data_IF_898763211995
#
_entry.id   IF_898763211995
#
_cell.length_a   1.000
_cell.length_b   1.000
_cell.length_c   1.000
_cell.angle_alpha   90.00
_cell.angle_beta   90.00
_cell.angle_gamma   90.00
#
_symmetry.space_group_name_H-M   'P 1'
#
loop_
_entity.id
_entity.type
_entity.pdbx_description
1 polymer ?
#
# COMPACT_ATOMS: atom_id res chain seq x y z
N UNK A 1 -12.26 -14.35 26.61
CA UNK A 1 -11.48 -13.28 25.25
C UNK A 1 -10.10 -14.04 25.53
N UNK A 2 -9.60 -14.98 25.03
CA UNK A 2 -8.44 -15.58 24.67
C UNK A 2 -7.89 -15.24 23.34
N UNK A 3 -7.87 -13.45 23.01
CA UNK A 3 -6.54 -13.02 22.05
C UNK A 3 -5.22 -13.69 22.09
N UNK A 4 -4.86 -14.28 21.18
CA UNK A 4 -3.89 -14.94 20.67
C UNK A 4 -3.54 -13.99 19.44
N UNK A 5 -2.11 -14.37 18.94
CA UNK A 5 -1.22 -13.93 17.96
C UNK A 5 -0.47 -14.77 17.19
N UNK A 6 -0.52 -14.17 15.71
CA UNK A 6 0.33 -15.14 14.71
C UNK A 6 0.98 -13.84 14.22
N UNK A 7 2.37 -14.39 14.16
CA UNK A 7 3.40 -13.78 12.92
C UNK A 7 3.34 -13.91 11.51
N UNK A 8 3.49 -12.89 10.58
CA UNK A 8 3.55 -13.36 8.89
C UNK A 8 4.62 -12.69 8.86
N UNK A 9 4.58 -13.37 7.44
CA UNK A 9 5.77 -12.99 6.16
C UNK A 9 4.95 -12.91 5.19
N UNK A 10 4.55 -11.29 4.39
CA UNK A 10 4.51 -11.42 2.81
C UNK A 10 5.17 -11.33 2.10
N UNK A 11 5.55 -12.48 0.68
CA UNK A 11 6.36 -11.97 -0.30
C UNK A 11 6.33 -11.50 -1.01
N UNK A 12 6.45 -10.47 -2.19
CA UNK A 12 5.48 -10.60 -3.10
C UNK A 12 5.75 -11.55 -4.26
N UNK A 13 5.13 -11.62 -5.14
CA UNK A 13 5.14 -12.82 -5.95
C UNK A 13 4.84 -11.68 -7.47
N UNK A 14 4.21 -10.38 -7.49
CA UNK A 14 3.75 -9.86 -8.01
C UNK A 14 4.31 -7.71 -7.71
N UNK A 15 4.37 -7.32 -8.27
CA UNK A 15 5.01 -5.71 -7.99
C UNK A 15 3.94 -5.32 -7.56
N UNK A 16 4.28 -4.29 -6.04
CA UNK A 16 3.22 -3.36 -5.13
C UNK A 16 3.05 -2.07 -5.30
N UNK A 17 2.08 -1.89 -5.52
CA UNK A 17 2.10 -0.49 -5.93
C UNK A 17 1.62 0.35 -5.10
N UNK A 18 1.63 1.48 -4.76
CA UNK A 18 1.40 2.26 -3.72
C UNK A 18 0.78 3.82 -4.03
N UNK A 19 -0.43 4.03 -3.54
CA UNK A 19 -1.25 5.37 -3.57
C UNK A 19 -2.02 5.82 -1.86
N UNK A 20 -1.30 6.63 -1.25
CA UNK A 20 -1.19 7.46 -0.02
C UNK A 20 -2.63 8.43 -0.87
N UNK A 21 -3.33 8.05 0.09
CA UNK A 21 -4.95 9.09 -0.28
C UNK A 21 -4.21 10.22 0.09
N UNK A 22 -3.28 11.10 0.45
CA UNK A 22 -2.90 12.27 1.32
C UNK A 22 -3.04 13.43 0.53
N UNK A 23 -2.98 13.02 -0.89
CA UNK A 23 -3.88 14.14 -2.04
C UNK A 23 -5.20 14.60 -2.11
N UNK A 24 -5.92 13.70 -1.47
CA UNK A 24 -7.67 14.59 -1.46
C UNK A 24 -7.28 15.27 -0.16
N UNK A 25 -6.67 15.49 0.78
CA UNK A 25 -6.91 16.21 2.06
C UNK A 25 -6.25 18.07 1.14
N UNK A 26 -7.12 18.74 1.28
CA UNK A 26 -6.50 20.08 0.50
C UNK A 26 -5.69 21.11 1.64
N UNK A 27 -5.77 20.48 2.27
CA UNK A 27 -4.43 21.34 3.80
C UNK A 27 -3.18 20.79 3.53
N UNK A 28 -2.89 19.34 2.50
CA UNK A 28 -1.73 18.86 3.03
C UNK A 28 -0.71 20.03 1.99
N UNK A 29 0.29 20.07 2.42
CA UNK A 29 1.36 21.16 1.31
C UNK A 29 1.46 20.39 0.75
N UNK A 30 1.85 19.28 0.17
CA UNK A 30 2.10 19.03 -0.94
C UNK A 30 1.15 19.34 -2.17
N UNK A 31 -0.21 19.17 -1.44
CA UNK A 31 -1.07 19.55 -2.59
C UNK A 31 -1.25 20.76 -2.99
N UNK A 32 -0.64 22.44 -1.68
CA UNK A 32 -0.99 23.44 -2.30
C UNK A 32 0.56 23.65 -3.79
N UNK A 33 1.41 23.03 -3.30
CA UNK A 33 2.84 23.14 -4.18
C UNK A 33 1.90 22.60 -5.79
N UNK A 34 1.58 21.60 -5.26
CA UNK A 34 1.26 21.09 -6.88
C UNK A 34 -0.14 22.12 -7.42
N UNK A 35 -1.09 22.41 -6.91
CA UNK A 35 -1.53 23.84 -6.89
C UNK A 35 -1.06 24.80 -8.11
N UNK A 36 -0.06 25.61 -7.44
CA UNK A 36 1.08 26.66 -7.38
C UNK A 36 0.98 26.21 -8.78
N UNK A 37 1.81 24.48 -9.44
CA UNK A 37 2.45 24.62 -10.76
C UNK A 37 1.15 24.47 -11.68
N UNK A 38 -0.23 23.68 -11.23
CA UNK A 38 -1.13 23.21 -12.11
C UNK A 38 -2.24 24.58 -12.48
N UNK A 39 -1.90 25.61 -11.50
CA UNK A 39 -2.51 26.75 -11.97
C UNK A 39 -1.66 27.51 -13.10
N UNK A 40 -0.69 27.18 -13.53
CA UNK A 40 0.32 28.20 -14.33
C UNK A 40 -0.42 27.73 -15.95
N UNK A 41 -0.44 29.48 -16.50
CA UNK A 41 -1.12 29.07 -17.93
C UNK A 41 -0.57 28.32 -19.14
N UNK A 42 0.76 28.18 -19.09
CA UNK A 42 1.75 27.38 -19.76
C UNK A 42 2.41 26.81 -18.92
N UNK A 43 2.55 25.34 -18.72
CA UNK A 43 3.63 24.49 -18.34
C UNK A 43 5.05 24.08 -19.24
N UNK A 44 5.95 24.06 -18.44
CA UNK A 44 7.47 23.76 -19.20
C UNK A 44 7.34 22.37 -18.97
N UNK A 45 8.08 21.47 -19.46
CA UNK A 45 8.54 20.09 -18.89
C UNK A 45 9.13 19.66 -17.62
N UNK A 46 10.12 20.82 -17.28
CA UNK A 46 10.37 21.16 -15.39
C UNK A 46 9.31 20.59 -14.80
N UNK A 47 8.06 22.01 -14.98
CA UNK A 47 6.58 21.79 -14.25
C UNK A 47 6.26 20.50 -14.32
N UNK A 48 6.33 19.80 -15.41
CA UNK A 48 5.28 18.18 -15.28
C UNK A 48 6.40 17.29 -14.79
N UNK A 49 7.67 17.69 -14.72
CA UNK A 49 8.74 16.75 -14.27
C UNK A 49 8.34 16.66 -12.36
N UNK A 50 7.91 18.15 -11.98
CA UNK A 50 7.69 18.24 -10.71
C UNK A 50 6.72 18.27 -9.73
N UNK A 51 5.52 18.28 -10.58
CA UNK A 51 4.28 17.32 -10.11
C UNK A 51 4.11 16.04 -10.48
N UNK A 52 4.80 15.22 -11.42
CA UNK A 52 5.48 13.70 -11.03
C UNK A 52 6.26 13.36 -9.75
N UNK A 53 6.98 14.22 -9.54
CA UNK A 53 7.90 14.17 -8.08
C UNK A 53 6.94 14.19 -7.06
N UNK A 54 6.26 15.61 -7.00
CA UNK A 54 5.11 15.45 -5.89
C UNK A 54 4.28 14.56 -5.66
N UNK A 55 3.61 13.94 -6.72
CA UNK A 55 2.58 12.98 -6.85
C UNK A 55 3.10 11.70 -6.14
N UNK A 56 4.15 11.37 -6.74
CA UNK A 56 5.21 10.35 -6.53
C UNK A 56 4.84 10.23 -4.59
N UNK A 57 5.82 11.57 -4.30
CA UNK A 57 6.36 11.62 -2.74
C UNK A 57 4.69 11.47 -2.17
N UNK A 58 3.91 12.32 -2.47
CA UNK A 58 2.16 12.04 -1.60
C UNK A 58 1.84 10.81 -1.61
N UNK A 59 2.09 9.99 -2.99
CA UNK A 59 1.66 8.82 -2.62
C UNK A 59 2.42 7.51 -2.09
N UNK A 60 3.37 7.68 -1.52
CA UNK A 60 4.36 7.25 -0.28
C UNK A 60 3.02 6.72 0.81
N UNK A 61 3.50 5.86 1.83
CA UNK A 61 3.47 5.66 2.87
C UNK A 61 4.40 5.65 3.58
N UNK A 62 4.32 6.40 4.86
CA UNK A 62 5.75 6.99 5.16
C UNK A 62 5.83 6.64 6.95
N UNK A 63 6.90 6.15 7.97
CA UNK A 63 6.56 6.43 9.14
C UNK A 63 7.12 7.68 9.36
N UNK A 64 7.08 8.09 11.18
CA UNK A 64 7.21 9.22 11.09
C UNK A 64 9.61 9.54 11.56
N UNK A 65 9.60 8.23 11.10
CA UNK A 65 11.31 8.25 10.37
C UNK A 65 11.59 8.82 8.95
N UNK A 66 10.02 8.26 8.41
CA UNK A 66 10.45 8.53 6.98
C UNK A 66 11.18 7.47 5.86
N UNK A 67 10.53 6.41 6.59
CA UNK A 67 10.56 4.80 6.28
C UNK A 67 9.28 4.22 5.43
N UNK A 68 9.54 4.25 4.31
CA UNK A 68 8.29 2.87 3.47
C UNK A 68 7.73 2.16 4.14
N UNK A 69 6.27 2.13 4.32
CA UNK A 69 5.66 1.37 5.61
C UNK A 69 4.56 0.38 4.67
N UNK A 70 3.77 -0.36 4.99
CA UNK A 70 2.33 -0.61 4.72
C UNK A 70 1.97 -0.36 5.53
N UNK A 71 0.46 0.51 6.07
CA UNK A 71 -0.23 0.47 7.16
C UNK A 71 -1.00 -0.15 7.46
N UNK A 72 -1.04 -0.58 8.84
CA UNK A 72 -1.79 -2.10 9.68
C UNK A 72 -2.93 -2.25 9.09
N UNK A 73 -3.94 -0.77 8.42
CA UNK A 73 -5.17 -0.74 8.32
C UNK A 73 -5.69 -1.48 6.84
N UNK A 74 -4.27 -1.48 5.73
CA UNK A 74 -4.44 -1.68 4.66
C UNK A 74 -4.38 -3.64 4.94
N UNK A 75 -3.86 -4.01 5.82
CA UNK A 75 -3.29 -5.19 5.90
C UNK A 75 -4.55 -5.92 6.16
N UNK A 76 -5.13 -5.37 7.52
CA UNK A 76 -6.61 -5.81 7.80
C UNK A 76 -7.47 -5.80 7.01
N UNK A 77 -7.45 -4.57 6.15
CA UNK A 77 -8.58 -4.53 5.19
C UNK A 77 -8.00 -5.64 3.61
N UNK A 78 -6.84 -6.27 3.58
CA UNK A 78 -6.30 -7.05 2.65
C UNK A 78 -7.30 -8.35 3.64
N UNK A 79 -6.82 -8.53 4.82
CA UNK A 79 -6.96 -9.63 5.72
C UNK A 79 -8.70 -10.29 5.39
N UNK A 80 -9.43 -9.02 5.66
CA UNK A 80 -10.55 -8.93 5.28
C UNK A 80 -11.50 -9.65 4.00
N UNK A 81 -10.87 -9.00 3.01
CA UNK A 81 -10.95 -9.41 1.83
C UNK A 81 -10.93 -10.72 1.46
N UNK A 82 -9.56 -11.29 1.90
CA UNK A 82 -9.38 -12.81 1.78
C UNK A 82 -10.67 -14.33 2.08
N UNK A 83 -10.78 -13.07 3.57
CA UNK A 83 -11.74 -14.09 4.55
C UNK A 83 -13.40 -14.03 3.56
N UNK A 84 -13.86 -13.11 2.31
CA UNK A 84 -14.70 -13.12 2.57
C UNK A 84 -15.34 -14.29 1.10
N UNK A 85 -14.18 -14.60 1.12
CA UNK A 85 -14.49 -16.30 0.57
C UNK A 85 -15.14 -17.43 1.15
N UNK A 86 -14.63 -17.52 2.09
CA UNK A 86 -14.87 -18.19 3.45
C UNK A 86 -16.38 -18.03 3.78
N UNK A 87 -16.95 -16.63 3.44
CA UNK A 87 -18.14 -15.78 4.68
C UNK A 87 -17.59 -15.33 5.68
N UNK A 88 -16.21 -15.28 6.23
CA UNK A 88 -15.86 -14.84 7.41
C UNK A 88 -15.45 -13.51 7.01
N UNK A 89 -15.63 -12.51 6.15
CA UNK A 89 -15.56 -10.86 6.27
C UNK A 89 -15.91 -10.35 7.61
N UNK A 90 -16.90 -10.58 7.87
CA UNK A 90 -17.83 -9.62 9.01
C UNK A 90 -16.81 -9.75 10.79
N UNK A 91 -17.10 -11.48 10.56
CA UNK A 91 -15.45 -11.56 11.75
C UNK A 91 -14.45 -11.08 11.97
N UNK A 92 -13.94 -11.07 10.68
CA UNK A 92 -12.42 -11.18 10.68
C UNK A 92 -12.02 -9.04 10.74
N UNK A 93 -13.51 -8.79 10.43
CA UNK A 93 -13.43 -7.36 10.64
C UNK A 93 -13.54 -7.03 12.06
N UNK A 94 -14.17 -7.41 13.13
CA UNK A 94 -14.05 -7.19 14.73
C UNK A 94 -13.54 -8.12 15.22
N UNK A 95 -12.86 -9.18 15.01
CA UNK A 95 -12.09 -10.06 15.58
C UNK A 95 -10.65 -10.39 15.29
N UNK A 96 -9.82 -9.47 14.36
CA UNK A 96 -8.14 -9.50 13.54
C UNK A 96 -8.02 -8.28 14.01
N UNK A 97 -6.83 -8.00 14.44
CA UNK A 97 -6.05 -6.97 14.48
C UNK A 97 -4.61 -6.70 14.19
N UNK A 98 -4.15 -5.85 13.49
CA UNK A 98 -2.79 -5.56 13.51
C UNK A 98 -2.51 -4.07 14.09
N UNK A 99 -1.46 -4.40 14.90
CA UNK A 99 -1.00 -3.63 15.51
C UNK A 99 -0.09 -2.58 15.29
N UNK A 100 0.56 -2.61 14.80
CA UNK A 100 1.76 -2.14 13.92
C UNK A 100 1.54 -2.22 12.29
N UNK A 101 2.00 -0.79 11.94
CA UNK A 101 2.27 -0.33 10.46
C UNK A 101 3.67 -1.64 9.91
N UNK A 102 3.76 -2.21 8.64
CA UNK A 102 4.62 -3.29 8.76
C UNK A 102 5.60 -2.12 7.70
N UNK A 103 6.92 -2.45 8.37
CA UNK A 103 7.92 -2.03 7.29
C UNK A 103 8.07 -2.61 5.95
N UNK A 104 8.20 -1.64 5.07
CA UNK A 104 8.38 -2.16 3.80
C UNK A 104 9.82 -2.92 2.97
N UNK A 105 10.17 -3.99 3.09
CA UNK A 105 11.42 -4.49 2.80
C UNK A 105 11.52 -4.99 1.09
N UNK A 106 12.22 -3.63 0.36
CA UNK A 106 13.00 -4.14 -0.51
C UNK A 106 14.15 -3.87 -1.18
N UNK A 107 14.87 -4.50 -0.42
CA UNK A 107 16.61 -4.79 -0.52
C UNK A 107 17.23 -3.49 0.06
N UNK A 108 16.27 -2.26 -0.02
CA UNK A 108 17.51 -1.30 0.22
C UNK A 108 16.43 -0.16 1.38
N UNK A 109 17.08 0.68 2.04
CA UNK A 109 16.40 1.63 2.84
C UNK A 109 16.84 2.99 2.19
N UNK A 110 16.18 3.29 1.09
CA UNK A 110 16.08 5.06 0.98
C UNK A 110 15.48 5.89 1.12
N UNK A 111 16.05 7.06 1.24
CA UNK A 111 15.12 8.01 1.44
C UNK A 111 14.03 8.64 0.44
N UNK A 112 13.48 9.48 0.08
CA UNK A 112 12.54 9.48 -1.10
C UNK A 112 12.96 10.07 -1.89
N UNK A 113 14.18 11.16 -1.61
CA UNK A 113 14.33 11.82 -2.80
C UNK A 113 15.89 10.78 -3.29
N UNK A 114 16.47 9.73 -2.67
CA UNK A 114 17.07 8.90 -3.62
C UNK A 114 15.84 7.62 -3.94
N UNK A 115 14.76 7.42 -4.21
CA UNK A 115 13.76 7.02 -4.42
C UNK A 115 13.50 7.53 -5.74
N UNK A 116 12.88 8.42 -6.00
CA UNK A 116 12.53 9.80 -6.99
C UNK A 116 14.38 9.37 -7.83
N UNK A 117 15.25 9.81 -7.44
CA UNK A 117 16.44 9.95 -8.74
C UNK A 117 16.44 8.47 -9.19
N UNK A 118 16.21 7.52 -8.57
CA UNK A 118 15.19 5.78 -9.27
C UNK A 118 14.14 5.76 -9.75
N UNK A 119 13.86 6.77 -9.87
CA UNK A 119 12.04 6.61 -11.13
C UNK A 119 12.09 5.72 -11.95
N UNK A 120 12.79 5.53 -12.39
CA UNK A 120 13.44 4.84 -13.93
C UNK A 120 12.55 3.05 -12.86
N UNK A 121 12.73 2.92 -11.91
CA UNK A 121 13.09 1.46 -11.24
C UNK A 121 11.91 1.49 -10.27
N UNK A 122 11.53 3.04 -9.44
CA UNK A 122 10.81 2.94 -8.64
C UNK A 122 9.49 3.42 -8.63
N UNK A 123 8.92 4.28 -10.45
CA UNK A 123 7.93 5.07 -10.17
C UNK A 123 7.57 4.11 -11.60
N UNK A 124 6.12 4.16 -11.35
CA UNK A 124 4.95 3.71 -12.37
C UNK A 124 4.43 5.02 -12.76
N UNK A 125 4.67 5.34 -13.82
CA UNK A 125 4.14 6.52 -14.62
C UNK A 125 2.88 5.94 -15.46
N UNK A 126 1.61 5.87 -15.57
CA UNK A 126 0.67 5.21 -16.58
C UNK A 126 -0.75 6.31 -16.79
N UNK A 127 -1.05 6.43 -17.93
CA UNK A 127 -2.59 6.72 -17.82
C UNK A 127 -3.32 5.99 -17.61
N UNK A 128 -4.52 7.28 -16.10
CA UNK A 128 -5.33 7.00 -16.06
C UNK A 128 -6.62 7.85 -16.27
N UNK A 129 -8.06 7.06 -16.25
CA UNK A 129 -9.28 7.64 -16.53
C UNK A 129 -9.95 8.51 -15.16
N UNK A 130 -9.54 9.62 -14.90
CA UNK A 130 -10.50 10.50 -13.95
C UNK A 130 -11.60 11.25 -14.56
N UNK A 131 -12.69 11.27 -14.31
CA UNK A 131 -13.66 12.36 -14.39
C UNK A 131 -14.39 12.08 -16.12
N UNK A 132 -13.99 10.56 -16.98
CA UNK A 132 -13.83 11.01 -18.33
C UNK A 132 -12.56 11.72 -19.10
N UNK A 133 -11.55 12.35 -18.33
CA UNK A 133 -10.24 12.62 -18.98
C UNK A 133 -9.23 11.63 -18.51
N UNK A 134 -8.17 11.50 -19.17
CA UNK A 134 -7.06 11.12 -19.44
C UNK A 134 -6.15 12.00 -18.61
N UNK A 135 -5.41 11.06 -18.03
CA UNK A 135 -4.42 11.76 -16.97
C UNK A 135 -3.37 11.07 -16.25
N UNK A 136 -1.97 11.04 -16.28
CA UNK A 136 -0.67 10.85 -16.10
C UNK A 136 -0.83 10.56 -14.80
N UNK A 137 -0.67 9.64 -14.04
CA UNK A 137 -0.45 9.26 -12.78
C UNK A 137 1.10 8.79 -12.62
N UNK A 138 1.72 9.60 -11.17
CA UNK A 138 3.22 8.60 -11.00
C UNK A 138 2.98 8.07 -9.13
N UNK A 139 2.99 6.98 -9.17
CA UNK A 139 3.04 6.08 -8.35
C UNK A 139 4.13 5.15 -7.88
N UNK A 140 4.74 5.23 -6.46
CA UNK A 140 5.54 4.77 -6.04
C UNK A 140 5.41 3.21 -6.54
N UNK A 141 6.18 2.00 -6.96
CA UNK A 141 6.55 0.91 -7.65
C UNK A 141 7.34 -0.11 -6.71
N UNK A 142 7.16 -1.04 -6.00
CA UNK A 142 8.42 -1.80 -5.53
C UNK A 142 8.14 -3.37 -6.01
N UNK A 143 9.21 -3.77 -6.50
CA UNK A 143 9.09 -5.07 -7.86
C UNK A 143 9.20 -6.38 -6.87
N UNK A 144 10.14 -6.09 -6.10
CA UNK A 144 10.71 -6.95 -4.93
C UNK A 144 10.33 -6.39 -3.58
N UNK A 145 9.07 -6.84 -2.76
CA UNK A 145 9.07 -6.33 -1.92
C UNK A 145 8.64 -7.82 -0.81
N UNK A 146 8.99 -7.35 0.42
CA UNK A 146 8.22 -8.87 1.53
C UNK A 146 7.94 -7.73 2.90
N UNK A 147 7.02 -7.97 3.90
CA UNK A 147 6.44 -7.32 5.07
C UNK A 147 6.41 -8.33 5.90
N UNK A 148 6.75 -8.03 7.30
CA UNK A 148 6.95 -8.77 8.64
C UNK A 148 5.99 -7.69 9.33
N UNK A 149 4.52 -8.40 9.99
CA UNK A 149 3.86 -8.10 10.74
C UNK A 149 3.38 -8.85 12.24
N UNK A 150 2.75 -8.34 13.22
CA UNK A 150 1.70 -9.71 13.66
C UNK A 150 0.53 -9.38 13.42
N UNK A 151 -0.33 -10.49 13.54
CA UNK A 151 -1.87 -10.29 13.75
C UNK A 151 -3.04 -10.95 14.98
N UNK A 152 -3.26 -9.92 15.60
CA UNK A 152 -4.12 -10.33 17.11
C UNK A 152 -5.35 -10.54 16.73
N UNK A 153 -5.74 -11.95 17.06
CA UNK A 153 -7.08 -12.39 17.07
C UNK A 153 -7.98 -12.93 18.08
N UNK A 154 -9.45 -13.01 18.23
CA UNK A 154 -9.94 -13.70 19.14
C UNK A 154 -10.67 -14.47 18.99
N UNK A 155 -9.84 -15.99 19.62
CA UNK A 155 -10.03 -17.34 19.61
C UNK A 155 -11.40 -17.92 19.73
N UNK A 156 -12.15 -16.78 20.50
CA UNK A 156 -13.78 -17.58 20.59
C UNK A 156 -14.46 -17.30 19.36
N UNK A 157 -14.06 -15.91 18.42
CA UNK A 157 -14.50 -15.92 16.84
C UNK A 157 -13.89 -16.54 15.52
N UNK A 158 -12.93 -16.94 15.48
CA UNK A 158 -12.07 -17.21 14.65
C UNK A 158 -10.53 -17.85 14.70
N UNK A 159 -10.65 -18.65 14.54
CA UNK A 159 -9.68 -19.72 14.74
C UNK A 159 -7.87 -19.27 14.11
N UNK A 160 -6.81 -19.53 14.35
CA UNK A 160 -5.36 -19.47 13.83
C UNK A 160 -5.54 -19.90 11.95
N UNK A 161 -6.12 -21.17 12.16
CA UNK A 161 -6.32 -21.81 10.48
C UNK A 161 -6.93 -20.86 9.72
N UNK A 162 -7.80 -20.34 10.19
CA UNK A 162 -8.75 -19.45 9.52
C UNK A 162 -8.23 -18.46 8.81
N UNK A 163 -7.56 -17.93 9.95
CA UNK A 163 -6.50 -16.69 9.70
C UNK A 163 -5.30 -16.45 8.67
N UNK A 164 -4.65 -18.20 9.08
CA UNK A 164 -3.79 -18.18 8.01
C UNK A 164 -3.96 -18.43 6.19
N UNK A 165 -5.54 -19.47 6.68
CA UNK A 165 -5.95 -19.74 5.22
C UNK A 165 -6.48 -18.20 4.38
N UNK A 166 -7.35 -17.08 5.58
CA UNK A 166 -7.62 -15.98 4.74
C UNK A 166 -6.34 -15.17 4.38
N UNK A 167 -4.75 -14.98 5.11
CA UNK A 167 -4.51 -14.60 4.58
C UNK A 167 -3.54 -15.10 3.12
N UNK A 168 -3.48 -16.88 2.49
CA UNK A 168 -3.16 -17.45 1.99
C UNK A 168 -4.38 -16.92 0.75
N UNK A 169 -5.55 -17.20 0.84
CA UNK A 169 -6.56 -16.33 0.07
C UNK A 169 -6.01 -15.13 -0.44
N UNK A 170 -5.96 -14.19 0.39
CA UNK A 170 -5.62 -12.75 0.18
C UNK A 170 -4.64 -12.50 -1.05
N UNK A 171 -3.49 -13.09 -0.16
CA UNK A 171 -2.05 -12.98 -1.49
C UNK A 171 -2.23 -13.85 -2.93
N UNK A 172 -3.50 -14.75 -3.02
CA UNK A 172 -3.66 -15.18 -4.08
C UNK A 172 -5.10 -14.87 -5.24
N UNK A 173 -5.69 -13.86 -4.15
CA UNK A 173 -6.78 -13.31 -5.28
C UNK A 173 -7.10 -11.73 -4.75
N UNK A 174 -6.67 -11.36 -3.59
CA UNK A 174 -6.78 -9.86 -3.53
C UNK A 174 -5.83 -9.12 -3.66
N UNK A 175 -4.35 -9.30 -3.12
CA UNK A 175 -3.39 -8.71 -3.11
C UNK A 175 -3.45 -7.39 -2.37
N UNK A 176 -2.28 -6.81 -1.89
CA UNK A 176 -1.98 -5.31 -1.12
C UNK A 176 -1.94 -3.98 -1.29
N UNK A 177 -2.49 -3.18 -0.94
CA UNK A 177 -2.24 -1.97 -1.44
C UNK A 177 -3.78 -1.47 -2.41
N UNK A 178 -2.16 -1.01 -4.25
CA UNK A 178 -3.40 -0.18 -5.14
C UNK A 178 -3.49 -1.12 -5.98
N UNK A 179 -4.41 -0.79 -7.09
CA UNK A 179 -4.80 -1.63 -8.51
C UNK A 179 -4.80 -3.13 -8.28
N UNK A 180 -5.52 -3.66 -7.30
CA UNK A 180 -5.35 -5.01 -7.06
C UNK A 180 -6.61 -5.52 -8.08
N UNK A 181 -7.00 -6.68 -8.04
CA UNK A 181 -5.65 -7.96 -7.64
C UNK A 181 -4.96 -7.87 -8.76
N UNK A 182 -4.41 -7.25 -9.91
CA UNK A 182 -3.23 -6.81 -10.41
C UNK A 182 -2.09 -6.66 -10.21
N UNK A 183 -1.64 -5.93 -8.59
CA UNK A 183 -1.03 -5.48 -7.98
C UNK A 183 -0.55 -6.19 -6.70
N UNK A 184 0.64 -6.22 -5.74
CA UNK A 184 0.84 -6.45 -4.60
C UNK A 184 0.17 -7.77 -4.34
N UNK A 185 0.02 -9.16 -5.24
CA UNK A 185 0.41 -10.42 -4.85
C UNK A 185 1.55 -10.60 -4.10
N UNK A 186 1.08 -11.76 -3.58
CA UNK A 186 2.11 -12.42 -2.52
C UNK A 186 2.17 -14.16 -1.91
N UNK A 187 2.97 -14.62 -1.45
CA UNK A 187 3.12 -15.83 -0.75
C UNK A 187 2.91 -15.51 1.02
N UNK A 188 2.62 -16.73 1.45
CA UNK A 188 2.54 -16.31 2.83
C UNK A 188 3.13 -16.94 3.56
N UNK A 189 4.17 -16.77 4.23
CA UNK A 189 4.60 -17.69 5.71
C UNK A 189 4.72 -17.75 7.06
N UNK A 190 4.10 -18.23 7.81
CA UNK A 190 3.50 -17.91 9.28
C UNK A 190 5.30 -18.08 9.80
N UNK A 191 5.19 -17.59 11.09
CA UNK A 191 6.56 -17.06 11.81
C UNK A 191 6.89 -17.44 13.12
#
# INVERSE_FOLDING_TARGET
MAVQTIGFRFVGIAPLLMHNGALANPLNPLVKEMKAITGLRKKTDEHHLELQRLEFRASLYLDAKGRVIVPSSNIEGTLVEGAKKAKLGKAFKSAVMVADDAILNYGAQLTIDELWARAEEFADVRAVIVNNSRVMRTRPIFRDWSIEFTADFDDEQINGEQLVKAAGDAGRMVGLLDFRPKFGRFDVAVL
#
